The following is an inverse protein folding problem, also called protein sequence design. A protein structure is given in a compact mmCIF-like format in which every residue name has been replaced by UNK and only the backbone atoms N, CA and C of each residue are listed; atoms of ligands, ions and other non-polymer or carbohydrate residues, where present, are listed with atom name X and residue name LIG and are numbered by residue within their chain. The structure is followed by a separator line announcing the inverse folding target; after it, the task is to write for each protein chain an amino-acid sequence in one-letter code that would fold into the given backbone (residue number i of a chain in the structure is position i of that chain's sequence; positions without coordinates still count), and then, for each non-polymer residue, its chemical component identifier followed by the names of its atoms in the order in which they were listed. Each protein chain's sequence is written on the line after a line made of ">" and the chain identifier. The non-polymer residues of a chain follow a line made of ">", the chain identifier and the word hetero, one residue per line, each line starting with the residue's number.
data_IF_212371526169
#
_entry.id   IF_212371526169
#
_cell.length_a   1.000
_cell.length_b   1.000
_cell.length_c   1.000
_cell.angle_alpha   90.00
_cell.angle_beta   90.00
_cell.angle_gamma   90.00
#
_symmetry.space_group_name_H-M   'P 1'
#
loop_
_entity.id
_entity.type
_entity.pdbx_description
1 polymer ?
#
# COMPACT_ATOMS: atom_id res chain seq x y z
N UNK A 1 60.65 59.07 -24.51
CA UNK A 1 59.06 59.24 -23.59
C UNK A 1 58.45 58.13 -24.07
N UNK A 2 58.22 57.22 -25.00
CA UNK A 2 57.23 56.27 -25.14
C UNK A 2 57.32 55.14 -24.58
N UNK A 3 58.22 54.60 -24.45
CA UNK A 3 58.54 53.43 -23.34
C UNK A 3 57.59 52.94 -21.95
N UNK A 4 57.21 54.11 -21.11
CA UNK A 4 57.39 54.70 -19.78
C UNK A 4 55.57 54.46 -19.77
N UNK A 5 55.38 55.45 -21.05
CA UNK A 5 53.89 55.11 -21.03
C UNK A 5 53.12 53.50 -21.13
N UNK A 6 53.48 52.84 -22.29
CA UNK A 6 53.06 51.69 -23.05
C UNK A 6 53.24 50.65 -21.65
N UNK A 7 54.21 50.45 -20.97
CA UNK A 7 54.37 49.57 -20.00
C UNK A 7 53.46 50.01 -17.95
N UNK A 8 53.58 51.08 -18.23
CA UNK A 8 52.27 51.12 -17.36
C UNK A 8 50.50 50.76 -17.27
N UNK A 9 50.04 51.18 -19.16
CA UNK A 9 49.11 50.78 -19.15
C UNK A 9 48.82 49.43 -19.55
N UNK A 10 49.93 48.69 -19.69
CA UNK A 10 50.25 46.86 -19.87
C UNK A 10 50.12 46.74 -18.14
N UNK A 11 50.65 47.18 -17.26
CA UNK A 11 50.66 46.74 -16.09
C UNK A 11 48.83 47.09 -15.59
N UNK A 12 48.30 48.49 -15.76
CA UNK A 12 47.03 48.37 -15.55
C UNK A 12 46.25 47.39 -16.35
N UNK A 13 46.47 47.45 -16.95
CA UNK A 13 45.25 45.76 -17.66
C UNK A 13 45.53 44.70 -17.18
N UNK A 14 46.96 44.17 -16.44
CA UNK A 14 46.86 43.35 -16.03
C UNK A 14 46.70 42.75 -14.72
N UNK A 15 46.53 44.29 -13.75
CA UNK A 15 45.93 44.24 -12.48
C UNK A 15 44.26 44.40 -12.63
N UNK A 16 43.82 44.77 -13.47
CA UNK A 16 42.61 44.84 -13.99
C UNK A 16 41.93 43.66 -14.54
N UNK A 17 42.66 42.59 -14.81
CA UNK A 17 42.18 41.45 -15.16
C UNK A 17 42.54 40.33 -13.84
N UNK A 18 43.47 40.65 -12.87
CA UNK A 18 44.07 39.90 -11.84
C UNK A 18 42.19 40.30 -11.04
N UNK A 19 41.96 41.32 -10.68
CA UNK A 19 41.20 41.66 -9.87
C UNK A 19 39.92 41.38 -10.69
N UNK A 20 39.54 40.83 -11.44
CA UNK A 20 38.20 40.36 -12.48
C UNK A 20 38.15 39.02 -11.67
N UNK A 21 39.53 37.93 -12.15
CA UNK A 21 39.86 36.83 -11.63
C UNK A 21 39.63 36.39 -10.28
N UNK A 22 40.41 36.87 -9.37
CA UNK A 22 39.67 37.29 -8.00
C UNK A 22 38.34 37.74 -7.82
N UNK A 23 37.60 38.61 -8.13
CA UNK A 23 35.83 38.75 -8.12
C UNK A 23 35.58 37.52 -8.12
N UNK A 24 35.75 36.92 -9.31
CA UNK A 24 35.16 35.25 -10.22
C UNK A 24 35.48 34.20 -9.12
N UNK A 25 36.87 33.96 -8.81
CA UNK A 25 37.06 32.80 -8.02
C UNK A 25 36.35 32.91 -6.51
N UNK A 26 36.19 34.62 -5.91
CA UNK A 26 35.31 34.68 -4.76
C UNK A 26 33.72 34.61 -5.26
N UNK A 27 33.22 34.81 -6.70
CA UNK A 27 31.58 34.53 -5.96
C UNK A 27 31.91 32.81 -6.69
N UNK A 28 32.38 32.27 -7.25
CA UNK A 28 32.25 30.61 -7.30
C UNK A 28 32.87 30.36 -6.01
N UNK A 29 33.37 30.59 -5.27
CA UNK A 29 33.35 29.89 -3.93
C UNK A 29 32.51 30.33 -2.82
N UNK A 30 31.74 31.47 -2.75
CA UNK A 30 30.65 31.84 -2.09
C UNK A 30 29.62 30.89 -2.48
N UNK A 31 28.97 31.06 -3.80
CA UNK A 31 28.57 30.45 -4.34
C UNK A 31 28.35 28.70 -3.56
N UNK A 32 29.74 28.18 -3.87
CA UNK A 32 29.82 26.52 -3.30
C UNK A 32 29.51 26.42 -2.12
N UNK A 33 29.82 27.38 -1.43
CA UNK A 33 29.64 27.43 0.47
C UNK A 33 28.37 27.70 0.85
N UNK A 34 27.64 28.60 0.42
CA UNK A 34 25.91 28.36 0.18
C UNK A 34 25.31 26.99 -0.29
N UNK A 35 25.65 26.81 -1.79
CA UNK A 35 24.83 25.22 -1.35
C UNK A 35 25.28 24.09 -1.09
N UNK A 36 26.65 24.22 -0.67
CA UNK A 36 26.75 23.45 0.52
C UNK A 36 26.06 23.50 1.97
N UNK A 37 26.19 24.77 2.48
CA UNK A 37 25.42 25.11 3.53
C UNK A 37 24.12 24.94 3.39
N UNK A 38 23.18 24.67 2.00
CA UNK A 38 22.11 24.54 2.20
C UNK A 38 21.97 23.30 1.94
N UNK A 39 22.77 22.18 1.62
CA UNK A 39 22.49 20.51 1.06
C UNK A 39 22.57 20.16 3.19
N UNK A 40 23.26 20.75 3.95
CA UNK A 40 23.37 20.48 5.08
C UNK A 40 22.24 20.63 6.04
N UNK A 41 21.34 21.88 5.57
CA UNK A 41 20.41 22.51 6.16
C UNK A 41 19.26 21.26 5.26
N UNK A 42 18.94 21.28 4.55
CA UNK A 42 17.87 20.43 3.90
C UNK A 42 18.33 18.79 4.55
N UNK A 43 19.80 18.50 4.35
CA UNK A 43 19.49 16.88 5.05
C UNK A 43 19.51 16.98 6.62
N UNK A 44 19.85 18.10 7.55
CA UNK A 44 19.11 18.19 8.93
C UNK A 44 17.32 18.21 8.89
N UNK A 45 16.90 18.74 8.04
CA UNK A 45 15.46 19.29 7.97
C UNK A 45 14.75 17.54 7.51
N UNK A 46 15.33 16.91 6.29
CA UNK A 46 14.52 15.84 6.06
C UNK A 46 15.10 14.40 7.37
N UNK A 47 15.54 14.70 7.97
CA UNK A 47 16.31 13.66 9.24
C UNK A 47 15.40 14.00 10.42
N UNK A 48 14.61 15.36 10.55
CA UNK A 48 13.84 15.61 11.52
C UNK A 48 12.44 15.52 10.94
N UNK A 49 12.29 15.53 9.63
CA UNK A 49 10.89 15.14 9.19
C UNK A 49 10.64 13.84 9.39
N UNK A 50 11.90 12.73 8.76
CA UNK A 50 11.79 11.02 8.63
C UNK A 50 11.47 10.85 10.45
N UNK A 51 12.26 11.96 11.44
CA UNK A 51 12.04 11.17 12.98
C UNK A 51 10.37 11.97 13.28
N UNK A 52 10.12 12.55 13.03
CA UNK A 52 8.81 12.89 13.26
C UNK A 52 7.65 11.50 12.57
N UNK A 53 8.25 11.28 11.04
CA UNK A 53 6.95 10.47 10.92
C UNK A 53 7.34 8.91 11.10
N UNK A 54 8.49 8.66 11.97
CA UNK A 54 8.77 7.40 12.64
C UNK A 54 7.46 7.32 14.31
N UNK A 55 7.89 8.78 14.39
CA UNK A 55 7.27 9.30 15.72
C UNK A 55 5.36 8.78 15.82
N UNK A 56 5.17 9.13 15.02
CA UNK A 56 3.57 9.02 14.32
C UNK A 56 3.41 7.48 14.42
N UNK A 57 4.11 6.83 13.34
CA UNK A 57 4.35 5.33 13.27
C UNK A 57 4.19 4.53 14.53
N UNK A 58 5.24 5.18 15.68
CA UNK A 58 5.36 4.30 17.02
C UNK A 58 4.18 5.08 17.66
N UNK A 59 3.60 6.55 17.53
CA UNK A 59 2.58 6.52 18.09
C UNK A 59 1.07 5.69 18.09
N UNK A 60 1.07 5.75 16.87
CA UNK A 60 -0.28 4.39 16.52
C UNK A 60 -0.13 3.54 16.86
N UNK A 61 0.77 2.82 16.43
CA UNK A 61 1.37 1.92 17.28
C UNK A 61 1.21 1.76 18.62
N UNK A 62 1.15 2.79 19.26
CA UNK A 62 1.41 2.03 20.83
C UNK A 62 -0.37 2.10 21.00
N UNK A 63 -1.00 3.51 20.56
CA UNK A 63 -2.16 3.53 20.46
C UNK A 63 -3.26 2.50 20.23
N UNK A 64 -3.19 2.00 18.97
CA UNK A 64 -3.63 0.65 18.95
C UNK A 64 -3.03 -0.51 19.73
N UNK A 65 -2.19 -1.13 20.30
CA UNK A 65 -2.08 -1.36 21.15
C UNK A 65 -2.38 -1.86 22.48
N UNK A 66 -2.70 -0.14 22.90
CA UNK A 66 -3.14 -0.37 24.26
C UNK A 66 -4.96 -0.13 24.23
N UNK A 67 -5.40 0.08 23.12
CA UNK A 67 -6.86 0.36 22.50
C UNK A 67 -7.09 -1.61 22.58
N UNK A 68 -6.41 -2.39 22.48
CA UNK A 68 -6.16 -3.50 22.56
C UNK A 68 -6.04 -4.72 23.29
N UNK A 69 -5.25 -3.77 24.52
CA UNK A 69 -5.10 -3.98 25.46
C UNK A 69 -6.18 -3.62 26.64
N UNK A 70 -6.96 -2.63 26.24
CA UNK A 70 -7.93 -1.98 27.16
C UNK A 70 -9.15 -2.88 27.09
N UNK A 71 -9.46 -3.16 25.69
CA UNK A 71 -10.32 -4.46 25.04
C UNK A 71 -10.60 -5.92 25.56
N UNK A 72 -9.13 -5.74 25.80
CA UNK A 72 -9.35 -7.53 25.81
C UNK A 72 -8.77 -8.02 27.54
N UNK A 73 -8.41 -6.85 28.36
CA UNK A 73 -7.92 -6.81 29.80
C UNK A 73 -8.59 -5.87 30.54
N UNK A 74 -9.00 -5.18 30.41
CA UNK A 74 -9.44 -4.08 31.21
C UNK A 74 -10.26 -4.28 32.29
N UNK A 75 -11.28 -5.52 32.38
CA UNK A 75 -11.92 -5.87 33.12
C UNK A 75 -11.52 -6.95 34.68
N UNK A 76 -9.90 -7.25 34.18
CA UNK A 76 -8.96 -7.44 35.17
C UNK A 76 -8.10 -6.03 35.76
N UNK A 77 -7.78 -5.00 35.36
CA UNK A 77 -7.62 -4.09 35.51
C UNK A 77 -8.05 -2.73 36.84
N UNK A 78 -9.82 -3.06 35.55
CA UNK A 78 -10.64 -1.63 36.52
C UNK A 78 -11.76 -2.70 36.95
N UNK A 79 -11.76 -3.47 37.84
CA UNK A 79 -13.02 -4.36 38.37
C UNK A 79 -13.90 -3.05 38.99
N UNK A 80 -13.64 -1.78 39.11
CA UNK A 80 -14.74 -0.68 39.01
C UNK A 80 -15.51 -0.46 38.39
N UNK A 81 -15.17 -0.29 36.96
CA UNK A 81 -15.90 -0.58 36.12
C UNK A 81 -16.65 -1.49 35.13
N UNK A 82 -17.97 -1.59 35.51
CA UNK A 82 -18.96 -1.78 35.39
C UNK A 82 -18.80 -1.74 33.73
N UNK A 83 -18.15 -2.14 32.30
CA UNK A 83 -18.69 -2.38 30.99
C UNK A 83 -19.65 -2.94 30.88
N UNK A 84 -21.00 -2.65 30.77
CA UNK A 84 -22.10 -3.54 30.11
C UNK A 84 -21.75 -4.47 29.28
N UNK A 85 -21.41 -5.70 29.55
CA UNK A 85 -21.27 -7.02 29.18
C UNK A 85 -22.40 -7.16 28.15
N UNK A 86 -21.77 -6.51 26.73
CA UNK A 86 -22.30 -6.36 25.90
C UNK A 86 -23.22 -7.68 25.30
N UNK A 87 -22.53 -8.74 25.51
CA UNK A 87 -22.95 -10.08 25.86
C UNK A 87 -22.63 -11.12 26.81
N UNK A 88 -23.21 -12.18 27.52
CA UNK A 88 -22.47 -13.22 28.18
C UNK A 88 -22.10 -14.22 27.44
N UNK A 89 -21.44 -15.27 28.21
CA UNK A 89 -20.36 -16.73 27.76
C UNK A 89 -21.73 -17.65 27.11
N UNK A 90 -23.45 -17.05 27.05
CA UNK A 90 -24.04 -17.98 26.97
C UNK A 90 -24.78 -17.69 25.95
N UNK A 91 -24.64 -16.21 25.03
CA UNK A 91 -25.03 -15.57 23.92
C UNK A 91 -26.67 -15.47 23.81
N UNK A 92 -27.04 -15.22 24.82
CA UNK A 92 -28.84 -15.42 24.90
C UNK A 92 -29.39 -13.90 25.56
N UNK A 93 -27.78 -13.24 26.26
CA UNK A 93 -28.23 -11.70 27.00
C UNK A 93 -27.12 -10.78 26.24
N UNK A 94 -27.56 -10.82 24.61
CA UNK A 94 -27.12 -9.89 23.97
C UNK A 94 -27.85 -7.96 24.28
N UNK A 95 -27.16 -7.22 23.78
CA UNK A 95 -28.19 -5.84 23.88
C UNK A 95 -29.19 -5.98 22.98
N UNK A 96 -30.64 -6.57 23.48
CA UNK A 96 -31.23 -6.82 21.80
C UNK A 96 -31.80 -5.61 21.59
N UNK A 97 -32.49 -5.39 20.51
CA UNK A 97 -33.20 -4.07 20.14
C UNK A 97 -34.67 -4.80 20.61
N UNK A 98 -34.77 -4.36 21.64
CA UNK A 98 -36.25 -5.01 21.95
C UNK A 98 -36.93 -3.06 22.76
N UNK A 99 -37.61 -2.59 21.54
CA UNK A 99 -38.18 -1.87 21.80
C UNK A 99 -38.32 -1.09 23.30
N UNK A 100 -37.44 0.20 23.48
CA UNK A 100 -37.91 1.39 23.61
C UNK A 100 -37.35 2.33 23.56
N UNK A 101 -38.57 3.28 23.16
CA UNK A 101 -38.43 4.88 22.14
C UNK A 101 -37.61 5.74 22.93
N UNK A 102 -36.45 5.41 23.51
CA UNK A 102 -36.00 6.83 24.30
C UNK A 102 -34.15 6.38 23.50
N UNK A 103 -33.99 6.99 21.70
CA UNK A 103 -32.84 6.69 21.76
C UNK A 103 -31.85 8.04 22.38
N UNK A 104 -31.05 7.66 23.44
CA UNK A 104 -30.08 8.48 24.19
C UNK A 104 -29.46 8.89 23.46
N UNK A 105 -29.07 10.33 22.85
CA UNK A 105 -27.75 10.82 22.53
C UNK A 105 -26.40 10.02 22.39
N UNK A 106 -25.95 9.88 23.12
CA UNK A 106 -24.85 8.71 23.58
C UNK A 106 -24.73 7.84 22.77
N UNK A 107 -25.62 6.94 22.58
CA UNK A 107 -26.51 5.34 21.62
C UNK A 107 -26.50 6.16 20.53
N UNK A 108 -26.90 7.41 19.86
CA UNK A 108 -26.73 7.55 18.49
C UNK A 108 -25.41 8.19 18.20
N UNK A 109 -24.69 8.80 19.44
CA UNK A 109 -23.22 9.48 18.75
C UNK A 109 -22.42 8.26 18.34
N UNK A 110 -22.58 6.75 18.71
CA UNK A 110 -21.82 5.46 18.88
C UNK A 110 -22.05 4.80 17.84
N UNK A 111 -23.20 4.86 17.53
CA UNK A 111 -23.59 4.03 16.24
C UNK A 111 -23.61 5.09 15.07
N UNK A 112 -23.07 6.69 14.89
CA UNK A 112 -23.21 7.19 13.97
C UNK A 112 -21.31 6.76 14.22
N UNK A 113 -20.84 7.26 14.88
CA UNK A 113 -19.10 7.10 14.71
C UNK A 113 -18.59 5.53 14.04
N UNK A 114 -19.36 4.40 14.55
CA UNK A 114 -19.51 3.19 14.05
C UNK A 114 -19.42 3.08 12.62
N UNK A 115 -20.93 3.88 12.01
CA UNK A 115 -21.05 3.87 10.59
C UNK A 115 -19.91 5.01 9.74
N UNK A 116 -19.73 6.10 10.31
CA UNK A 116 -18.69 6.56 10.00
C UNK A 116 -16.81 6.01 9.69
N UNK A 117 -16.70 5.01 10.74
CA UNK A 117 -15.56 4.41 11.05
C UNK A 117 -15.73 3.59 9.47
N UNK A 118 -16.64 2.52 9.56
CA UNK A 118 -17.02 1.76 8.20
C UNK A 118 -16.68 2.06 7.22
N UNK A 119 -17.43 3.47 6.90
CA UNK A 119 -17.22 4.11 5.74
C UNK A 119 -15.31 4.64 5.72
N UNK A 120 -15.15 5.26 6.29
CA UNK A 120 -13.73 5.23 6.58
C UNK A 120 -12.97 4.08 6.42
N UNK A 121 -13.14 2.62 6.81
CA UNK A 121 -12.28 1.84 6.88
C UNK A 121 -12.58 1.45 5.00
N UNK A 122 -13.38 1.46 4.67
CA UNK A 122 -13.66 1.32 3.34
C UNK A 122 -12.55 1.94 2.44
N UNK A 123 -13.01 3.07 2.85
CA UNK A 123 -11.31 4.47 2.11
C UNK A 123 -10.11 3.90 2.07
N UNK A 124 -9.98 3.46 3.27
CA UNK A 124 -8.86 3.12 3.47
C UNK A 124 -8.16 1.39 2.78
N UNK A 125 -9.01 1.01 2.72
CA UNK A 125 -8.75 -0.31 2.11
C UNK A 125 -8.48 0.08 0.79
N UNK A 126 -9.21 1.12 0.14
CA UNK A 126 -9.31 1.95 -1.38
C UNK A 126 -7.99 2.22 -2.03
N UNK A 127 -7.51 3.02 -0.64
CA UNK A 127 -6.23 3.58 -0.65
C UNK A 127 -4.91 2.97 -0.12
N UNK A 128 -5.37 2.38 0.21
CA UNK A 128 -4.03 0.75 1.16
C UNK A 128 -4.01 0.28 -0.55
N UNK A 129 -5.11 -0.56 -0.95
CA UNK A 129 -4.63 -1.21 -2.44
C UNK A 129 -4.44 -0.59 -3.61
N UNK A 130 -4.58 0.88 -3.66
CA UNK A 130 -3.99 1.18 -4.91
C UNK A 130 -2.14 1.48 -4.81
N UNK A 131 -1.90 1.89 -3.43
CA UNK A 131 -0.66 2.20 -2.94
C UNK A 131 0.27 0.58 -3.01
N UNK A 132 -0.38 -0.37 -2.77
CA UNK A 132 0.09 -1.51 -2.72
C UNK A 132 0.33 -2.29 -4.18
N UNK A 133 -0.47 -1.55 -5.05
CA UNK A 133 -0.60 -1.95 -6.64
C UNK A 133 0.72 -1.09 -7.28
N UNK A 134 1.16 0.42 -6.87
CA UNK A 134 2.44 1.19 -7.05
C UNK A 134 3.36 0.41 -6.61
N UNK A 135 3.62 0.45 -5.26
CA UNK A 135 4.43 -0.58 -4.65
C UNK A 135 5.43 -1.78 -5.23
N UNK A 136 4.21 -2.35 -5.99
CA UNK A 136 4.47 -3.38 -6.70
C UNK A 136 4.68 -3.32 -8.15
N UNK A 137 4.67 -2.15 -8.50
CA UNK A 137 5.02 -1.92 -9.65
C UNK A 137 6.44 -1.04 -9.63
N UNK A 138 6.74 -0.66 -8.49
CA UNK A 138 7.79 0.13 -8.32
C UNK A 138 9.22 -0.92 -8.38
N UNK A 139 8.22 -1.77 -6.92
CA UNK A 139 9.53 -3.02 -6.68
C UNK A 139 9.94 -3.79 -8.25
N UNK A 140 8.94 -4.18 -9.05
CA UNK A 140 9.31 -4.59 -10.13
C UNK A 140 10.30 -3.62 -11.21
N UNK A 141 10.56 -2.53 -10.90
CA UNK A 141 11.18 -2.04 -11.71
C UNK A 141 12.51 -1.50 -10.83
N UNK A 142 12.38 -1.83 -9.57
CA UNK A 142 13.63 -2.16 -8.94
C UNK A 142 14.64 -2.61 -9.23
N UNK A 143 14.17 -3.80 -8.97
CA UNK A 143 14.58 -5.12 -9.23
C UNK A 143 15.31 -5.27 -10.56
N UNK A 144 14.65 -4.68 -11.75
CA UNK A 144 15.27 -4.78 -12.85
C UNK A 144 15.10 -3.60 -13.61
N UNK A 145 16.58 -2.59 -13.33
CA UNK A 145 17.06 -1.51 -13.35
C UNK A 145 17.17 -2.08 -15.12
N UNK A 146 17.27 -1.24 -16.19
CA UNK A 146 17.36 -1.49 -18.02
C UNK A 146 18.42 -1.58 -17.93
N UNK A 147 19.30 -1.96 -17.15
CA UNK A 147 20.75 -2.43 -17.71
C UNK A 147 21.17 -3.37 -17.16
N UNK A 148 21.72 -4.28 -18.73
CA UNK A 148 22.21 -5.68 -18.31
C UNK A 148 21.20 -6.89 -18.66
N UNK A 149 21.16 -6.62 -20.01
CA UNK A 149 19.97 -7.16 -20.91
C UNK A 149 20.06 -8.97 -21.13
N UNK A 150 21.54 -9.25 -20.42
CA UNK A 150 21.52 -11.30 -20.63
C UNK A 150 21.22 -11.74 -19.70
N UNK A 151 21.90 -10.81 -18.04
CA UNK A 151 21.69 -11.63 -16.57
C UNK A 151 20.30 -11.49 -15.93
N UNK A 152 19.28 -10.09 -16.01
CA UNK A 152 18.43 -10.11 -15.53
C UNK A 152 16.98 -10.53 -15.99
N UNK A 153 17.10 -10.85 -17.42
CA UNK A 153 16.04 -11.73 -18.16
C UNK A 153 15.84 -12.97 -17.59
N UNK A 154 17.24 -13.90 -16.96
CA UNK A 154 16.75 -15.57 -16.21
C UNK A 154 16.45 -15.38 -14.90
N UNK A 155 16.58 -14.00 -14.30
CA UNK A 155 16.57 -13.40 -12.71
C UNK A 155 14.98 -13.84 -12.86
N UNK A 156 14.28 -12.54 -13.75
CA UNK A 156 12.99 -11.76 -13.86
C UNK A 156 12.22 -12.82 -14.19
N UNK A 157 12.30 -14.01 -14.81
CA UNK A 157 11.77 -15.20 -15.41
C UNK A 157 11.83 -16.13 -14.01
N UNK A 158 12.89 -16.24 -13.66
CA UNK A 158 12.91 -17.28 -12.69
C UNK A 158 11.91 -16.52 -11.13
N UNK A 159 12.20 -15.28 -10.81
CA UNK A 159 11.77 -14.82 -10.07
C UNK A 159 10.17 -14.71 -10.54
N UNK A 160 9.73 -14.84 -11.71
CA UNK A 160 8.09 -14.79 -12.07
C UNK A 160 7.59 -16.18 -11.48
N UNK A 161 8.64 -16.95 -12.16
CA UNK A 161 7.81 -18.36 -11.60
C UNK A 161 7.76 -19.15 -10.37
N UNK A 162 8.63 -18.56 -9.67
CA UNK A 162 8.43 -18.78 -8.48
C UNK A 162 7.53 -18.50 -7.61
N UNK A 163 6.72 -16.82 -7.86
CA UNK A 163 5.63 -16.51 -7.49
C UNK A 163 4.64 -17.48 -7.98
N UNK A 164 4.50 -17.63 -9.08
CA UNK A 164 3.18 -18.29 -9.81
C UNK A 164 3.45 -19.87 -9.00
N UNK A 165 4.16 -20.60 -9.29
CA UNK A 165 4.56 -21.60 -8.14
C UNK A 165 3.73 -21.42 -6.70
N UNK A 166 3.92 -20.59 -5.74
CA UNK A 166 3.93 -20.44 -4.55
C UNK A 166 2.21 -19.65 -4.80
N UNK A 167 1.85 -19.26 -5.49
CA UNK A 167 0.14 -19.08 -6.10
C UNK A 167 -0.75 -20.13 -6.01
N UNK A 168 0.15 -20.67 -7.15
CA UNK A 168 -0.71 -22.29 -7.22
C UNK A 168 -0.60 -23.33 -6.25
N UNK A 169 0.73 -23.46 -5.57
CA UNK A 169 0.54 -24.04 -4.20
C UNK A 169 0.02 -23.82 -3.36
N UNK A 170 -0.59 -22.12 -2.94
CA UNK A 170 -1.13 -22.05 -2.40
C UNK A 170 -2.85 -22.08 -2.74
N UNK A 171 -3.21 -22.58 -3.41
CA UNK A 171 -4.45 -22.58 -4.73
C UNK A 171 -4.90 -24.02 -4.08
N UNK A 172 -4.33 -24.93 -4.13
CA UNK A 172 -4.01 -26.49 -4.38
C UNK A 172 -4.29 -26.63 -2.35
N UNK A 173 -3.19 -25.82 -1.70
CA UNK A 173 -3.53 -25.99 -0.14
C UNK A 173 -5.02 -25.62 0.07
N UNK A 174 -5.26 -24.77 0.05
CA UNK A 174 -6.73 -24.21 0.04
C UNK A 174 -7.90 -24.84 -0.64
N UNK A 175 -7.35 -25.50 -1.27
CA UNK A 175 -9.05 -26.71 -1.98
C UNK A 175 -8.67 -27.55 -0.80
N UNK A 176 -7.61 -28.28 -0.14
CA UNK A 176 -6.97 -29.05 0.70
C UNK A 176 -7.48 -28.69 1.85
N UNK A 177 -7.37 -27.96 2.48
CA UNK A 177 -7.77 -27.57 3.99
C UNK A 177 -9.00 -26.82 3.85
N UNK A 178 -9.48 -26.49 3.43
CA UNK A 178 -10.74 -25.57 3.24
C UNK A 178 -12.10 -26.00 2.22
N UNK A 179 -11.55 -26.54 1.48
CA UNK A 179 -12.47 -26.81 0.11
C UNK A 179 -12.70 -28.33 -0.26
N UNK A 180 -12.65 -29.39 0.72
CA UNK A 180 -12.21 -30.92 0.48
C UNK A 180 -13.88 -31.50 0.35
N UNK A 181 -14.73 -30.90 1.24
CA UNK A 181 -16.51 -31.16 1.43
C UNK A 181 -16.96 -30.75 0.29
N UNK A 182 -18.01 -31.24 -0.58
CA UNK A 182 -19.01 -30.44 -0.56
C UNK A 182 -19.90 -29.80 0.32
N UNK A 183 -19.78 -29.51 1.07
CA UNK A 183 -20.41 -28.95 2.42
C UNK A 183 -19.95 -27.83 2.09
N UNK A 184 -18.85 -27.40 1.87
CA UNK A 184 -18.62 -25.89 2.29
C UNK A 184 -18.54 -25.14 0.59
N UNK A 185 -19.33 -25.00 0.15
CA UNK A 185 -20.13 -24.43 -1.35
C UNK A 185 -19.27 -23.23 -1.06
N UNK A 186 -19.78 -22.54 -0.51
CA UNK A 186 -18.86 -20.61 -0.44
C UNK A 186 -17.69 -20.94 -0.56
N UNK A 187 -16.68 -21.57 0.35
CA UNK A 187 -15.15 -21.58 0.49
C UNK A 187 -14.72 -22.05 -1.12
N UNK A 188 -15.63 -23.24 -1.40
CA UNK A 188 -15.02 -23.91 -2.99
C UNK A 188 -15.19 -22.21 -4.48
N UNK A 189 -16.30 -22.02 -4.12
CA UNK A 189 -16.56 -20.51 -4.61
C UNK A 189 -15.50 -19.38 -4.96
N UNK A 190 -14.85 -18.92 -3.86
CA UNK A 190 -14.17 -18.44 -3.38
C UNK A 190 -12.80 -18.80 -4.01
N UNK A 191 -12.40 -19.98 -3.52
CA UNK A 191 -10.91 -20.62 -4.22
C UNK A 191 -11.38 -20.82 -5.69
N UNK A 192 -12.47 -20.90 -6.33
CA UNK A 192 -12.44 -21.37 -7.57
C UNK A 192 -12.23 -19.73 -8.39
N UNK A 193 -13.17 -18.80 -7.89
CA UNK A 193 -13.70 -17.85 -8.31
C UNK A 193 -11.36 -16.80 -8.70
N UNK A 194 -10.99 -17.05 -7.19
CA UNK A 194 -9.44 -16.44 -7.35
C UNK A 194 -8.75 -17.29 -8.25
N UNK A 195 -8.96 -18.61 -8.34
CA UNK A 195 -8.07 -19.55 -9.42
C UNK A 195 -8.34 -19.11 -10.82
N UNK A 196 -9.59 -18.58 -11.19
CA UNK A 196 -9.73 -18.11 -12.53
C UNK A 196 -9.50 -16.73 -12.78
N UNK A 197 -9.82 -15.88 -11.28
CA UNK A 197 -8.50 -14.35 -11.75
C UNK A 197 -6.86 -14.49 -11.95
N UNK A 198 -6.97 -15.30 -11.90
CA UNK A 198 -5.08 -15.50 -11.58
C UNK A 198 -4.91 -16.17 -13.31
N UNK A 199 -5.27 -16.90 -13.53
CA UNK A 199 -5.31 -17.34 -14.98
C UNK A 199 -6.14 -15.75 -16.03
N UNK A 200 -6.92 -15.32 -15.50
CA UNK A 200 -7.53 -13.91 -16.41
C UNK A 200 -6.14 -12.98 -16.65
N UNK A 201 -5.10 -13.28 -15.24
CA UNK A 201 -4.28 -11.80 -15.10
C UNK A 201 -2.92 -12.56 -15.69
N UNK A 202 -2.96 -13.48 -15.87
CA UNK A 202 -1.83 -14.54 -16.09
C UNK A 202 -1.78 -14.56 -18.23
N UNK A 203 -3.06 -14.74 -18.77
CA UNK A 203 -3.01 -14.91 -20.56
C UNK A 203 -3.30 -13.16 -20.52
N UNK A 204 -4.02 -12.33 -19.56
CA UNK A 204 -3.86 -10.54 -20.19
C UNK A 204 -2.18 -10.42 -19.97
N UNK A 205 -1.21 -10.95 -18.92
CA UNK A 205 0.22 -10.18 -18.77
C UNK A 205 0.91 -11.17 -20.46
N UNK A 206 0.44 -12.35 -20.36
CA UNK A 206 1.05 -13.00 -22.04
C UNK A 206 0.80 -12.08 -22.93
N UNK A 207 -0.61 -11.03 -22.95
CA UNK A 207 -0.98 -10.46 -24.46
C UNK A 207 -0.07 -9.55 -25.02
N UNK A 208 0.10 -9.97 -26.56
CA UNK A 208 1.60 -9.58 -27.02
C UNK A 208 1.02 -7.79 -27.28
N UNK A 209 0.18 -7.19 -27.03
CA UNK A 209 -0.40 -5.84 -27.17
C UNK A 209 0.02 -4.97 -25.55
N UNK A 210 0.55 -6.24 -24.55
CA UNK A 210 0.61 -5.28 -23.40
C UNK A 210 1.65 -5.36 -22.69
N UNK A 211 2.90 -6.69 -22.69
CA UNK A 211 3.75 -6.72 -23.03
C UNK A 211 4.62 -5.93 -21.87
N UNK A 212 3.68 -6.28 -20.39
CA UNK A 212 3.95 -5.55 -19.21
C UNK A 212 4.90 -6.86 -18.41
N UNK A 213 6.18 -6.53 -17.88
CA UNK A 213 6.62 -8.31 -17.68
C UNK A 213 6.18 -9.02 -16.36
N UNK A 214 6.27 -10.28 -16.52
CA UNK A 214 5.63 -11.59 -15.93
C UNK A 214 5.79 -11.71 -14.79
N UNK A 215 6.53 -10.86 -13.94
CA UNK A 215 7.08 -11.17 -12.42
C UNK A 215 5.90 -10.11 -12.08
N UNK A 216 5.53 -8.58 -12.37
CA UNK A 216 4.61 -7.71 -11.92
C UNK A 216 3.56 -8.75 -11.59
N UNK A 217 2.77 -9.42 -12.92
CA UNK A 217 1.74 -10.60 -12.42
C UNK A 217 1.63 -11.45 -11.81
N UNK A 218 3.24 -12.49 -11.70
CA UNK A 218 2.85 -12.98 -10.53
C UNK A 218 2.92 -12.90 -9.19
N UNK A 219 3.92 -11.95 -8.96
CA UNK A 219 3.31 -10.75 -7.51
C UNK A 219 1.97 -10.43 -7.18
N UNK A 220 1.18 -10.13 -8.41
CA UNK A 220 0.04 -9.87 -8.01
C UNK A 220 -0.87 -10.95 -7.94
N UNK A 221 -0.65 -12.46 -8.69
CA UNK A 221 -1.28 -13.20 -8.50
C UNK A 221 -1.01 -14.05 -7.12
N UNK A 222 -0.01 -13.89 -6.14
CA UNK A 222 0.94 -14.26 -5.03
C UNK A 222 -0.27 -13.68 -3.85
N UNK A 223 -0.57 -12.42 -4.44
CA UNK A 223 -0.88 -11.34 -3.60
C UNK A 223 -2.74 -11.85 -3.17
N UNK A 224 -3.33 -11.71 -4.32
CA UNK A 224 -5.14 -12.30 -4.33
C UNK A 224 -4.93 -13.91 -3.80
N UNK A 225 -4.13 -14.91 -4.11
CA UNK A 225 -4.13 -15.44 -3.60
C UNK A 225 -3.96 -15.72 -1.85
N UNK A 226 -2.97 -14.79 -0.86
CA UNK A 226 -3.39 -14.37 0.09
C UNK A 226 -4.60 -13.51 0.73
N UNK A 227 -5.04 -12.83 0.13
CA UNK A 227 -6.21 -12.31 0.12
C UNK A 227 -7.30 -13.23 0.14
N UNK A 228 -7.18 -13.72 -0.60
CA UNK A 228 -8.44 -14.95 -0.52
C UNK A 228 -8.19 -15.91 1.02
N UNK A 229 -6.91 -16.44 0.91
CA UNK A 229 -6.69 -17.35 2.28
C UNK A 229 -6.78 -16.57 3.62
N UNK A 230 -6.47 -15.26 3.62
CA UNK A 230 -6.73 -14.27 4.68
C UNK A 230 -8.66 -14.32 5.05
N UNK A 231 -9.03 -14.33 3.96
CA UNK A 231 -10.63 -14.11 3.65
C UNK A 231 -11.42 -15.33 4.54
N UNK A 232 -10.83 -16.43 4.04
CA UNK A 232 -11.24 -17.98 4.05
C UNK A 232 -10.63 -17.86 5.84
N UNK A 233 -10.02 -17.68 5.72
CA UNK A 233 -9.40 -17.92 7.86
C UNK A 233 -10.38 -16.88 8.79
N UNK A 234 -10.93 -15.76 8.35
CA UNK A 234 -11.76 -14.84 8.49
C UNK A 234 -13.12 -15.21 8.98
N UNK A 235 -13.54 -16.42 8.38
CA UNK A 235 -14.92 -17.35 8.48
C UNK A 235 -15.04 -17.89 10.10
N UNK A 236 -15.98 -17.29 10.40
CA UNK A 236 -17.09 -18.08 11.89
C UNK A 236 -16.34 -19.85 11.84
N UNK A 237 -15.88 -20.27 12.65
CA UNK A 237 -15.68 -21.39 13.20
C UNK A 237 -16.43 -22.16 12.92
N UNK A 238 -16.84 -23.11 11.88
CA UNK A 238 -17.75 -23.99 11.82
C UNK A 238 -17.19 -25.69 11.68
N UNK A 239 -17.87 -26.75 12.27
CA UNK A 239 -17.23 -27.85 12.75
C UNK A 239 -16.47 -28.67 11.46
N UNK A 240 -17.41 -28.36 10.37
CA UNK A 240 -17.26 -28.67 8.61
C UNK A 240 -16.20 -28.22 7.93
N UNK A 241 -16.13 -27.06 7.89
CA UNK A 241 -15.21 -26.38 6.69
C UNK A 241 -13.92 -25.65 7.57
N UNK A 242 -13.79 -25.53 8.94
CA UNK A 242 -12.86 -24.46 9.39
C UNK A 242 -12.69 -25.23 10.72
N UNK A 243 -12.08 -26.38 10.75
CA UNK A 243 -11.79 -27.17 12.16
C UNK A 243 -11.11 -26.58 13.23
N UNK A 244 -9.90 -25.91 12.33
CA UNK A 244 -8.55 -25.77 13.38
C UNK A 244 -8.85 -24.80 13.98
N UNK A 245 -9.83 -24.67 14.92
CA UNK A 245 -9.76 -23.29 16.03
C UNK A 245 -10.19 -24.32 17.31
N UNK A 246 -10.24 -25.62 17.48
CA UNK A 246 -10.48 -26.19 18.34
C UNK A 246 -9.89 -27.86 19.28
N UNK A 247 -8.31 -27.82 18.57
CA UNK A 247 -7.51 -28.92 18.64
C UNK A 247 -6.01 -28.51 20.00
N UNK A 248 -6.01 -27.22 19.75
CA UNK A 248 -4.60 -27.41 20.51
C UNK A 248 -4.43 -26.59 21.82
N UNK A 249 -4.28 -26.92 23.21
CA UNK A 249 -4.41 -25.71 24.61
C UNK A 249 -3.55 -25.43 24.82
N UNK A 250 -2.31 -25.37 23.28
CA UNK A 250 -1.03 -24.79 23.26
C UNK A 250 -1.29 -23.52 22.48
N UNK A 251 -2.93 -22.95 22.18
CA UNK A 251 -3.11 -21.97 21.18
C UNK A 251 -2.88 -20.61 21.08
N UNK A 252 -2.94 -19.95 22.73
CA UNK A 252 -2.70 -19.21 23.38
C UNK A 252 -1.81 -18.20 22.59
N UNK A 253 -0.61 -18.34 22.69
CA UNK A 253 0.47 -18.01 22.20
C UNK A 253 0.98 -17.30 21.12
N UNK A 254 0.29 -18.59 19.80
CA UNK A 254 -0.25 -18.58 18.25
C UNK A 254 -0.89 -17.46 17.99
N UNK A 255 -1.96 -17.34 18.96
CA UNK A 255 -2.80 -16.21 18.62
C UNK A 255 -2.71 -15.04 19.07
N UNK A 256 -2.05 -14.71 20.17
CA UNK A 256 -1.31 -13.37 20.89
C UNK A 256 -0.51 -12.49 19.41
N UNK A 257 0.55 -13.87 19.07
CA UNK A 257 1.80 -13.42 17.98
C UNK A 257 0.85 -13.80 16.63
N UNK A 258 0.00 -13.68 16.48
CA UNK A 258 -0.49 -13.61 14.70
C UNK A 258 -1.00 -12.29 14.84
N UNK A 259 -1.95 -11.74 15.96
CA UNK A 259 -2.64 -10.52 16.43
C UNK A 259 -1.44 -9.82 16.38
N UNK A 260 -0.41 -9.75 16.65
CA UNK A 260 0.71 -8.51 17.02
C UNK A 260 1.81 -8.68 15.71
N UNK A 261 1.36 -9.38 14.74
CA UNK A 261 2.03 -9.63 13.70
C UNK A 261 1.16 -8.58 12.54
N UNK A 262 -0.06 -8.82 12.89
CA UNK A 262 -1.69 -8.02 12.01
C UNK A 262 -1.01 -6.43 12.57
N UNK A 263 -1.50 -6.24 13.74
CA UNK A 263 -0.75 -5.15 14.05
C UNK A 263 0.02 -4.41 13.20
N UNK A 264 1.01 -5.21 13.46
CA UNK A 264 2.43 -4.55 12.97
C UNK A 264 2.29 -4.21 11.50
N UNK A 265 1.46 -4.81 10.55
CA UNK A 265 1.34 -5.14 9.18
C UNK A 265 0.39 -3.79 9.02
N UNK A 266 -0.59 -3.53 9.54
CA UNK A 266 -1.59 -2.55 9.76
C UNK A 266 -0.75 -1.13 9.38
N UNK A 267 -0.06 -1.30 10.84
CA UNK A 267 0.91 0.12 11.23
C UNK A 267 1.79 0.39 9.66
N UNK A 268 2.54 -0.93 9.26
CA UNK A 268 3.47 -1.12 8.27
C UNK A 268 2.81 -0.07 6.74
N UNK A 269 1.57 -0.68 6.53
CA UNK A 269 0.64 -0.64 5.27
C UNK A 269 0.30 1.17 5.39
N UNK A 270 -0.02 1.74 6.65
CA UNK A 270 -0.82 2.78 7.21
C UNK A 270 0.10 3.42 6.63
N UNK A 271 1.52 3.70 7.19
CA UNK A 271 2.83 3.88 6.71
C UNK A 271 3.02 4.24 5.39
N UNK A 272 3.60 3.05 4.80
CA UNK A 272 3.13 3.21 3.80
C UNK A 272 2.65 4.33 2.75
N UNK A 273 1.06 3.81 3.00
CA UNK A 273 0.04 4.14 2.20
C UNK A 273 0.26 5.84 2.70
N UNK A 274 1.22 6.53 3.56
CA UNK A 274 0.43 7.74 4.34
C UNK A 274 1.64 8.70 3.25
N UNK A 275 3.10 7.64 3.60
CA UNK A 275 4.42 8.19 2.84
C UNK A 275 3.72 8.23 1.01
N UNK A 276 2.98 7.35 0.55
CA UNK A 276 2.89 7.40 -0.75
C UNK A 276 1.79 8.23 -1.66
N UNK A 277 2.47 9.52 -1.04
CA UNK A 277 0.93 10.68 -1.38
C UNK A 277 1.10 11.15 -3.42
N UNK A 278 2.27 10.98 -3.81
CA UNK A 278 3.21 10.91 -5.37
C UNK A 278 1.93 10.05 -6.04
N UNK A 279 1.72 9.12 -5.96
CA UNK A 279 0.68 7.79 -6.22
C UNK A 279 -0.55 8.63 -7.03
N UNK A 280 -1.12 9.77 -5.81
CA UNK A 280 -2.42 10.18 -5.99
C UNK A 280 -2.50 11.56 -5.95
N UNK A 281 -1.33 12.03 -6.71
CA UNK A 281 -1.07 13.57 -6.93
C UNK A 281 -1.97 13.35 -8.40
N UNK A 282 -3.12 14.18 -8.81
CA UNK A 282 -3.34 14.11 -10.24
C UNK A 282 -3.49 15.52 -10.94
N UNK A 283 -2.01 16.15 -10.64
CA UNK A 283 -1.12 17.12 -10.54
C UNK A 283 0.12 17.01 -11.16
N UNK A 284 0.68 16.41 -12.20
CA UNK A 284 2.59 15.97 -11.95
C UNK A 284 2.92 17.38 -12.10
N UNK A 285 2.62 18.38 -12.43
CA UNK A 285 2.97 19.86 -13.17
C UNK A 285 4.07 20.41 -12.43
N UNK A 286 4.30 20.10 -11.03
CA UNK A 286 5.05 20.77 -10.09
C UNK A 286 6.63 20.04 -9.92
N UNK A 287 7.30 20.84 -10.84
CA UNK A 287 8.72 20.53 -10.16
C UNK A 287 9.19 20.03 -8.95
N UNK A 288 8.99 18.70 -8.70
CA UNK A 288 10.15 19.09 -6.87
C UNK A 288 10.83 19.65 -6.57
N UNK A 289 11.44 20.97 -6.77
CA UNK A 289 12.47 21.39 -6.25
C UNK A 289 13.38 20.13 -4.53
N UNK A 290 14.54 20.26 -5.02
CA UNK A 290 15.27 19.09 -4.13
C UNK A 290 14.71 19.58 -2.69
N UNK A 291 14.40 20.89 -2.35
CA UNK A 291 13.74 21.01 -1.00
C UNK A 291 12.51 20.99 -0.14
N UNK A 292 11.80 19.94 -1.45
CA UNK A 292 10.03 19.71 -1.01
C UNK A 292 9.80 18.36 -0.61
N UNK A 293 9.53 18.67 0.58
CA UNK A 293 9.07 17.41 1.44
C UNK A 293 8.27 16.56 0.73
N UNK A 294 8.79 14.97 0.66
CA UNK A 294 8.38 14.05 -0.83
C UNK A 294 6.90 14.19 -0.36
N UNK A 295 6.19 14.25 0.98
CA UNK A 295 4.64 13.91 1.07
C UNK A 295 3.80 15.36 1.23
N UNK A 296 2.63 15.29 1.39
CA UNK A 296 1.73 16.30 1.78
C UNK A 296 1.27 16.08 2.98
N UNK A 297 1.38 16.58 4.16
CA UNK A 297 1.38 16.52 5.90
C UNK A 297 -0.20 16.28 5.76
N UNK A 298 -1.41 16.83 5.30
CA UNK A 298 -2.73 16.56 5.24
C UNK A 298 -3.43 14.88 4.41
N UNK A 299 -2.20 14.43 3.72
CA UNK A 299 -3.01 13.66 3.72
C UNK A 299 -1.78 12.31 3.92
N UNK A 300 -0.68 12.36 4.79
CA UNK A 300 -0.71 11.79 5.93
C UNK A 300 -1.28 11.65 7.08
N UNK A 301 -2.14 12.24 6.89
CA UNK A 301 -2.42 12.64 8.72
C UNK A 301 -3.84 12.14 8.36
N UNK A 302 -4.39 11.89 7.14
CA UNK A 302 -5.95 11.54 6.53
C UNK A 302 -5.53 9.95 6.72
N UNK A 303 -4.62 9.30 5.78
CA UNK A 303 -3.99 8.04 5.59
C UNK A 303 -4.11 7.63 7.15
N UNK A 304 -3.42 7.88 8.45
CA UNK A 304 -3.60 7.57 9.81
C UNK A 304 -5.40 7.71 10.53
N UNK A 305 -5.52 8.65 10.27
CA UNK A 305 -7.10 8.85 10.97
C UNK A 305 -7.94 7.62 10.08
N UNK A 306 -8.20 7.39 9.13
CA UNK A 306 -8.18 6.66 8.18
C UNK A 306 -8.38 5.11 8.66
N UNK A 307 -6.79 5.11 8.43
CA UNK A 307 -6.22 3.58 9.49
C UNK A 307 -6.19 3.18 10.96
N UNK A 308 -7.09 4.45 11.80
CA UNK A 308 -7.31 4.31 12.30
C UNK A 308 -8.87 3.16 12.96
N UNK A 309 -9.66 4.15 11.77
CA UNK A 309 -11.21 3.61 11.46
C UNK A 309 -10.92 1.99 11.38
N UNK A 310 -9.75 1.79 10.43
CA UNK A 310 -9.71 0.41 9.49
C UNK A 310 -9.44 -0.43 10.21
N UNK A 311 -9.02 0.03 11.67
CA UNK A 311 -7.97 -1.06 13.10
C UNK A 311 -9.39 -0.78 14.01
N UNK A 312 -10.16 -0.01 14.05
CA UNK A 312 -11.12 -0.13 15.10
C UNK A 312 -12.27 -0.63 14.25
N UNK A 313 -12.44 -1.02 13.56
CA UNK A 313 -13.95 -1.73 12.70
C UNK A 313 -12.68 -3.50 12.45
N UNK A 314 -11.64 -3.90 12.41
CA UNK A 314 -11.24 -5.17 12.50
C UNK A 314 -11.57 -5.56 14.17
N UNK A 315 -11.42 -4.71 15.23
CA UNK A 315 -11.76 -5.54 16.52
C UNK A 315 -13.21 -5.73 17.04
N UNK A 316 -14.35 -4.98 15.85
CA UNK A 316 -15.53 -5.57 16.21
C UNK A 316 -15.81 -6.22 14.59
N UNK A 317 -14.69 -6.99 14.05
CA UNK A 317 -15.36 -7.88 13.16
C UNK A 317 -16.33 -7.20 12.21
N UNK A 318 -16.15 -6.13 11.73
CA UNK A 318 -16.63 -5.39 10.71
C UNK A 318 -18.03 -5.57 11.04
N UNK A 319 -18.84 -6.06 12.16
CA UNK A 319 -20.41 -5.94 12.77
C UNK A 319 -20.43 -4.88 13.76
N UNK A 320 -21.28 -4.23 13.98
CA UNK A 320 -21.74 -2.86 14.87
C UNK A 320 -22.23 -3.90 16.04
N UNK A 321 -23.28 -5.09 15.71
CA UNK A 321 -24.25 -5.75 16.84
C UNK A 321 -23.60 -6.46 17.61
N UNK A 322 -22.80 -7.23 17.06
CA UNK A 322 -22.10 -8.40 18.25
C UNK A 322 -20.60 -8.20 18.37
N UNK A 323 -20.89 -8.84 19.46
CA UNK A 323 -19.49 -8.45 20.62
C UNK A 323 -18.17 -9.56 20.21
N UNK A 324 -17.25 -8.99 19.83
CA UNK A 324 -15.87 -9.71 19.36
C UNK A 324 -15.63 -10.48 20.34
N UNK A 325 -14.99 -11.76 19.94
CA UNK A 325 -14.32 -13.21 21.05
C UNK A 325 -13.51 -11.93 21.37
N UNK A 326 -12.64 -12.61 22.77
CA UNK A 326 -11.15 -12.33 23.41
C UNK A 326 -10.28 -13.04 22.26
N UNK A 327 -8.92 -12.42 22.06
CA UNK A 327 -7.99 -12.48 21.49
C UNK A 327 -8.08 -12.13 19.96
N UNK A 328 -9.34 -12.60 19.16
CA UNK A 328 -10.13 -12.40 17.70
C UNK A 328 -9.98 -11.01 17.71
N UNK A 329 -9.53 -10.86 16.44
CA UNK A 329 -10.00 -9.70 14.99
C UNK A 329 -10.12 -9.98 13.48
N UNK A 330 -11.06 -9.10 13.16
CA UNK A 330 -11.11 -9.55 11.58
C UNK A 330 -12.06 -11.73 11.79
N UNK A 331 -12.71 -11.93 13.00
CA UNK A 331 -13.32 -12.88 12.57
C UNK A 331 -15.19 -12.91 12.50
N UNK A 332 -15.76 -13.10 11.56
CA UNK A 332 -17.00 -13.33 11.28
C UNK A 332 -17.34 -13.10 9.75
N UNK A 333 -18.82 -13.32 9.27
CA UNK A 333 -18.70 -13.11 7.66
C UNK A 333 -18.85 -11.89 7.06
N UNK A 334 -18.96 -10.98 7.83
CA UNK A 334 -18.62 -9.69 7.28
C UNK A 334 -17.08 -9.48 6.63
N UNK A 335 -15.97 -9.54 7.76
CA UNK A 335 -14.68 -9.19 7.73
C UNK A 335 -14.39 -10.59 6.50
N UNK A 336 -14.90 -11.48 6.76
CA UNK A 336 -14.68 -12.23 5.36
C UNK A 336 -14.97 -11.90 4.21
N UNK A 337 -16.43 -11.02 3.78
CA UNK A 337 -16.81 -10.68 2.81
C UNK A 337 -15.68 -9.83 2.32
N UNK A 338 -15.46 -8.62 3.17
CA UNK A 338 -14.69 -7.44 3.23
C UNK A 338 -13.22 -7.33 1.97
N UNK A 339 -12.61 -8.83 2.66
CA UNK A 339 -11.60 -9.55 2.06
C UNK A 339 -11.35 -9.69 0.56
N UNK A 340 -12.78 -10.59 0.80
CA UNK A 340 -13.13 -11.12 -0.94
C UNK A 340 -13.43 -9.97 -1.71
N UNK A 341 -14.21 -9.30 -1.54
CA UNK A 341 -14.39 -7.42 -2.38
C UNK A 341 -13.22 -7.58 -2.33
N UNK A 342 -12.44 -6.72 -1.44
CA UNK A 342 -11.17 -6.03 -1.31
C UNK A 342 -10.08 -6.80 -2.53
N UNK A 343 -10.26 -8.20 -2.83
CA UNK A 343 -9.41 -9.25 -3.30
C UNK A 343 -10.25 -8.61 -4.82
N UNK A 344 -11.26 -8.44 -5.31
CA UNK A 344 -11.96 -8.64 -6.41
C UNK A 344 -11.48 -6.96 -6.73
N UNK A 345 -12.01 -6.16 -6.27
CA UNK A 345 -11.26 -5.05 -6.67
C UNK A 345 -9.97 -4.70 -6.51
N UNK A 346 -8.80 -5.11 -6.15
CA UNK A 346 -7.52 -5.98 -6.18
C UNK A 346 -7.43 -6.21 -7.72
N UNK A 347 -7.75 -7.40 -8.16
CA UNK A 347 -8.00 -7.84 -9.60
C UNK A 347 -8.34 -6.53 -10.80
N UNK A 348 -9.20 -6.54 -10.33
CA UNK A 348 -10.02 -5.15 -11.73
C UNK A 348 -8.97 -4.23 -11.71
N UNK A 349 -8.69 -3.14 -10.97
CA UNK A 349 -7.63 -2.40 -10.67
C UNK A 349 -6.59 -2.48 -11.37
N UNK A 350 -5.99 -3.50 -11.08
CA UNK A 350 -4.36 -4.38 -11.88
C UNK A 350 -4.87 -4.40 -13.22
N UNK A 351 -5.84 -5.58 -13.64
CA UNK A 351 -6.63 -5.35 -14.89
C UNK A 351 -6.65 -4.61 -15.72
N UNK A 352 -7.25 -3.18 -15.02
CA UNK A 352 -7.55 -1.67 -15.14
C UNK A 352 -6.04 -1.32 -16.02
N UNK A 353 -5.43 -1.17 -14.61
CA UNK A 353 -3.86 -0.58 -15.48
C UNK A 353 -2.86 -1.12 -16.34
N UNK A 354 -3.83 -2.99 -16.39
CA UNK A 354 -3.05 -3.28 -18.03
C UNK A 354 -3.64 -2.89 -19.25
N UNK A 355 -4.94 -2.92 -19.02
CA UNK A 355 -5.35 -2.58 -20.26
C UNK A 355 -5.75 -1.15 -20.84
N UNK A 356 -5.77 0.11 -19.89
CA UNK A 356 -6.09 1.04 -19.69
C UNK A 356 -4.83 2.14 -21.04
N UNK A 357 -3.79 1.47 -21.19
CA UNK A 357 -2.56 2.16 -21.92
C UNK A 357 -3.18 1.85 -23.15
N UNK A 358 -3.87 0.96 -23.26
CA UNK A 358 -4.22 -0.17 -25.10
C UNK A 358 -5.17 0.34 -25.44
N UNK A 359 -5.72 0.75 -24.45
CA UNK A 359 -7.34 0.98 -24.80
C UNK A 359 -7.02 2.86 -25.11
N UNK A 360 -6.54 3.69 -24.81
CA UNK A 360 -5.89 4.73 -24.79
C UNK A 360 -5.24 4.96 -25.84
N UNK A 361 -4.44 3.89 -26.51
CA UNK A 361 -3.65 4.34 -27.70
C UNK A 361 -5.02 4.84 -28.62
N UNK A 362 -4.64 6.16 -28.68
CA UNK A 362 -5.92 6.19 -30.75
C UNK A 362 -5.57 5.36 -31.42
N UNK A 363 -5.96 4.42 -32.67
CA UNK A 363 -5.68 4.00 -33.57
C UNK A 363 -5.22 5.37 -34.50
N UNK A 364 -4.15 5.39 -34.54
CA UNK A 364 -3.42 6.26 -35.85
C UNK A 364 -3.90 5.05 -36.52
N UNK A 365 -4.60 4.34 -37.54
CA UNK A 365 -4.81 3.88 -38.93
C UNK A 365 -3.58 4.38 -39.64
N UNK A 366 -2.69 4.05 -40.05
CA UNK A 366 -1.70 4.14 -41.10
C UNK A 366 -2.51 4.60 -42.60
N UNK A 367 -2.77 5.61 -43.02
CA UNK A 367 -2.78 5.85 -43.96
C UNK A 367 -1.29 5.69 -44.57
N UNK A 368 -0.93 4.66 -45.29
CA UNK A 368 0.03 4.40 -46.20
C UNK A 368 0.38 5.79 -47.48
N UNK A 369 0.66 6.32 -47.21
CA UNK A 369 1.27 7.28 -48.41
C UNK A 369 1.94 6.63 -49.04
N UNK A 370 1.91 6.26 -50.33
CA UNK A 370 2.90 5.28 -51.33
C UNK A 370 4.09 6.22 -51.95
N UNK A 371 5.07 5.51 -51.21
CA UNK A 371 6.63 5.45 -51.85
C UNK A 371 6.11 6.39 -53.45
N UNK A 372 6.90 7.73 -53.32
CA UNK A 372 7.80 8.36 -54.73
C UNK A 372 9.27 8.27 -54.45
N UNK A 373 10.04 7.25 -55.01
CA UNK A 373 11.37 7.40 -55.31
C UNK A 373 10.92 7.90 -56.45
N UNK A 374 11.71 9.12 -56.19
CA UNK A 374 12.90 9.83 -57.16
C UNK A 374 14.15 9.38 -57.27
N UNK A 375 14.69 8.51 -58.27
CA UNK A 375 16.06 8.05 -58.24
C UNK A 375 15.80 9.21 -59.57
N UNK A 376 16.96 9.96 -59.43
CA UNK A 376 17.56 10.64 -60.67
C UNK A 376 18.37 11.35 -60.55
N UNK A 377 19.82 10.70 -61.01
CA UNK A 377 21.19 10.89 -61.06
C UNK A 377 21.70 11.98 -61.96
N UNK A 378 22.55 12.46 -62.02
CA UNK A 378 23.41 13.14 -62.56
C UNK A 378 24.02 14.72 -63.25
N UNK A 379 24.94 15.00 -62.25
CA UNK A 379 25.52 16.71 -62.12
C UNK A 379 25.52 17.16 -63.98
N UNK A 380 26.26 18.64 -64.31
CA UNK A 380 27.42 19.22 -63.51
C UNK A 380 26.93 20.52 -63.16
#
# INVERSE_FOLDING_TARGET
>A
MPVHALQTRKQRMSRSAEAIEAGDVHIRSSNSEIVQHKSIDCSAEKSKSLRARYLYGILFLVTNLSAWFIRDYAQKVLPQLHYIKACGDGGNDCFQYSGSSSLGLEKLLVFLAGELARAGAGIFLVLQLVSVIEFIAWWNKYWMPDQERKQSCSLELFMSTLFYIAAIFGIVLMYYLYAHRLACSLNIFFVTWTAILLVVMMVISLHSMVNRGLLSSGIMASYIVFLCWSAIRSEPANEICNAQKQVNGNGDWTTILSFLIAICAIVMATFSTGIDSQSFQFRKDKVQLDDDIPYNYGFFHLIFSLGAMYFAMLFISWNLENSARKWSIDVGWASTWVKIVNEWFAATIYLWKLISPTVRQPKVMDHEEPNQQIDDSISP
#
